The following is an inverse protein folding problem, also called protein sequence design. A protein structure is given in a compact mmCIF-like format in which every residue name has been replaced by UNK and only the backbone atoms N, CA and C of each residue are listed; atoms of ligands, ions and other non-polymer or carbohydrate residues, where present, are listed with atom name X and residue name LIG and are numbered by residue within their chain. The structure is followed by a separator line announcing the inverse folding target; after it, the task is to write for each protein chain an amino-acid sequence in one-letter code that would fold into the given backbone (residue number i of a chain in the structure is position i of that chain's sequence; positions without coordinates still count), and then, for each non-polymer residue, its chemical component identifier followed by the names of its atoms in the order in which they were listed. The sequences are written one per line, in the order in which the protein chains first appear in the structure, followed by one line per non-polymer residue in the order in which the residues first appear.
data_IF_641335704759
#
_entry.id   IF_641335704759
#
_cell.length_a   1.000
_cell.length_b   1.000
_cell.length_c   1.000
_cell.angle_alpha   90.00
_cell.angle_beta   90.00
_cell.angle_gamma   90.00
#
_symmetry.space_group_name_H-M   'P 1'
#
loop_
_entity.id
_entity.type
_entity.pdbx_description
1 polymer ?
#
# COMPACT_ATOMS: atom_id res chain seq x y z
N UNK A 1 19.64 4.93 -77.76
CA UNK A 1 19.12 5.63 -77.27
C UNK A 1 19.18 4.70 -75.80
N UNK A 2 19.97 5.12 -74.87
CA UNK A 2 20.06 4.01 -73.41
C UNK A 2 19.43 4.96 -72.16
N UNK A 3 18.46 4.41 -71.79
CA UNK A 3 17.57 4.99 -70.57
C UNK A 3 18.21 4.39 -69.33
N UNK A 4 19.17 5.56 -68.41
CA UNK A 4 19.43 5.19 -67.05
C UNK A 4 18.54 5.45 -65.96
N UNK A 5 18.29 3.91 -65.28
CA UNK A 5 17.38 4.74 -64.35
C UNK A 5 17.82 4.74 -63.36
N UNK A 6 17.85 5.79 -62.93
CA UNK A 6 17.93 5.84 -60.94
C UNK A 6 17.25 5.09 -60.05
N UNK A 7 17.83 4.37 -59.17
CA UNK A 7 17.55 3.48 -57.71
C UNK A 7 18.17 4.59 -56.85
N UNK A 8 16.82 5.15 -56.42
CA UNK A 8 16.49 6.11 -54.92
C UNK A 8 16.26 4.90 -53.22
N UNK A 9 17.88 4.46 -52.70
CA UNK A 9 17.58 4.31 -51.61
C UNK A 9 16.93 5.03 -50.74
N UNK A 10 16.13 4.93 -50.20
CA UNK A 10 15.40 5.23 -49.24
C UNK A 10 15.82 4.32 -47.74
N UNK A 11 16.97 4.83 -46.90
CA UNK A 11 17.43 4.59 -45.55
C UNK A 11 15.81 4.74 -44.28
N UNK A 12 15.16 3.83 -44.19
CA UNK A 12 14.58 3.75 -43.16
C UNK A 12 15.41 3.89 -41.54
N UNK A 13 15.54 4.87 -40.97
CA UNK A 13 15.78 4.73 -39.52
C UNK A 13 15.32 4.42 -38.54
N UNK A 14 15.10 3.07 -38.03
CA UNK A 14 14.69 2.33 -36.96
C UNK A 14 15.05 2.99 -35.88
N UNK A 15 14.48 4.35 -35.51
CA UNK A 15 14.33 4.82 -33.95
C UNK A 15 13.97 3.67 -32.50
N UNK A 16 14.88 3.03 -32.71
CA UNK A 16 15.12 1.73 -31.38
C UNK A 16 14.90 2.76 -29.94
N UNK A 17 13.38 2.88 -29.63
CA UNK A 17 13.33 3.56 -28.37
C UNK A 17 13.60 2.38 -27.44
N UNK A 18 14.59 2.58 -26.57
CA UNK A 18 15.28 2.07 -25.66
C UNK A 18 14.42 1.68 -24.51
N UNK A 19 13.60 0.37 -24.21
CA UNK A 19 12.59 0.38 -22.92
C UNK A 19 13.41 0.24 -21.95
N UNK A 20 12.99 1.35 -20.97
CA UNK A 20 13.51 1.61 -19.78
C UNK A 20 12.93 0.42 -19.37
N UNK A 21 13.78 -0.53 -18.19
CA UNK A 21 13.63 -1.39 -17.25
C UNK A 21 12.04 -1.13 -16.84
N UNK A 22 11.14 -1.88 -16.72
CA UNK A 22 10.29 -1.81 -15.94
C UNK A 22 10.29 -1.64 -14.70
N UNK A 23 11.37 -1.79 -13.97
CA UNK A 23 11.63 -1.63 -12.41
C UNK A 23 12.42 -0.27 -12.09
N UNK A 24 12.92 0.48 -12.80
CA UNK A 24 13.76 1.88 -12.48
C UNK A 24 12.94 2.66 -11.86
N UNK A 25 13.43 3.49 -10.95
CA UNK A 25 12.60 4.49 -10.41
C UNK A 25 12.76 5.72 -11.44
N UNK A 26 11.41 6.34 -11.30
CA UNK A 26 11.28 7.67 -11.96
C UNK A 26 12.76 8.55 -12.13
N UNK A 27 12.90 9.16 -12.89
CA UNK A 27 13.82 10.00 -13.44
C UNK A 27 13.98 11.30 -12.44
N UNK A 28 12.28 11.79 -11.93
CA UNK A 28 12.05 12.86 -10.63
C UNK A 28 10.99 12.08 -9.88
N UNK A 29 10.82 11.94 -8.92
CA UNK A 29 9.20 11.29 -8.10
C UNK A 29 8.47 13.04 -7.92
N UNK A 30 6.77 12.09 -8.08
CA UNK A 30 5.61 13.13 -7.67
C UNK A 30 5.25 13.37 -6.79
N UNK A 31 5.08 14.60 -6.34
CA UNK A 31 5.01 15.15 -4.88
C UNK A 31 3.44 16.20 -4.94
N UNK A 32 2.58 15.38 -3.84
CA UNK A 32 2.73 14.49 -3.36
C UNK A 32 2.57 13.46 -4.14
N UNK A 33 2.66 12.03 -3.72
CA UNK A 33 2.74 11.21 -4.39
C UNK A 33 2.89 9.60 -3.59
N UNK A 34 2.59 9.57 -2.35
CA UNK A 34 2.84 8.10 -1.90
C UNK A 34 0.91 7.91 -1.51
N UNK A 35 1.00 6.59 -2.07
CA UNK A 35 -0.50 6.48 -2.36
C UNK A 35 -2.01 7.12 -2.73
N UNK A 36 -1.94 8.83 -2.39
CA UNK A 36 -2.52 9.74 -3.18
C UNK A 36 -1.64 10.83 -3.62
N UNK A 37 -2.12 11.77 -4.86
CA UNK A 37 -1.55 12.03 -5.60
C UNK A 37 -2.31 13.86 -5.52
N UNK A 38 -2.15 14.84 -5.78
CA UNK A 38 -2.58 16.38 -5.88
C UNK A 38 -3.88 16.18 -6.44
N UNK A 39 -4.31 15.61 -7.41
CA UNK A 39 -5.11 15.65 -8.28
C UNK A 39 -6.52 14.67 -7.22
N UNK A 40 -5.90 12.88 -7.11
CA UNK A 40 -6.93 12.61 -6.26
C UNK A 40 -7.23 13.56 -4.55
N UNK A 41 -6.61 14.31 -4.08
CA UNK A 41 -6.62 14.75 -2.84
C UNK A 41 -7.74 16.48 -2.96
N UNK A 42 -7.62 16.97 -4.81
CA UNK A 42 -8.42 18.26 -5.47
C UNK A 42 -9.52 17.70 -4.89
N UNK A 43 -10.09 16.13 -5.69
CA UNK A 43 -11.20 15.58 -6.10
C UNK A 43 -12.16 15.76 -5.12
N UNK A 44 -11.33 14.49 -3.65
CA UNK A 44 -11.91 14.19 -2.56
C UNK A 44 -12.04 15.48 -1.88
N UNK A 45 -11.23 16.89 -1.81
CA UNK A 45 -11.75 18.03 -1.32
C UNK A 45 -13.17 18.49 -1.82
N UNK A 46 -12.80 18.31 -2.86
CA UNK A 46 -14.06 19.39 -3.90
C UNK A 46 -15.40 18.40 -3.79
N UNK A 47 -15.04 17.00 -3.67
CA UNK A 47 -16.59 16.02 -3.44
C UNK A 47 -17.21 16.20 -1.98
N UNK A 48 -16.07 16.25 -1.17
CA UNK A 48 -16.66 17.01 0.85
C UNK A 48 -17.43 18.29 0.44
N UNK A 49 -16.49 19.24 0.14
CA UNK A 49 -17.21 20.97 -0.16
C UNK A 49 -18.57 20.78 -0.67
N UNK A 50 -18.69 20.09 -1.69
CA UNK A 50 -19.50 19.62 -2.49
C UNK A 50 -21.33 19.10 -1.33
N UNK A 51 -20.82 18.50 -0.16
CA UNK A 51 -21.79 17.56 0.30
C UNK A 51 -22.28 16.07 -0.56
N UNK A 52 -21.33 15.84 -1.06
CA UNK A 52 -21.47 14.80 -1.98
C UNK A 52 -21.41 13.45 -1.60
N UNK A 53 -21.69 12.53 -1.67
CA UNK A 53 -21.77 10.70 -0.85
C UNK A 53 -20.88 10.13 -1.94
N UNK A 54 -19.88 9.29 -1.27
CA UNK A 54 -19.88 8.86 -0.22
C UNK A 54 -18.89 10.01 0.38
N UNK A 55 -17.91 10.66 -0.22
CA UNK A 55 -16.87 11.24 0.37
C UNK A 55 -17.22 12.48 1.52
N UNK A 56 -18.24 12.33 1.92
CA UNK A 56 -18.54 13.98 2.96
C UNK A 56 -18.74 12.61 4.27
N UNK A 57 -19.39 11.70 4.24
CA UNK A 57 -19.62 10.46 4.92
C UNK A 57 -18.68 9.83 5.67
N UNK A 58 -17.61 9.95 4.61
CA UNK A 58 -16.16 9.09 5.09
C UNK A 58 -15.13 10.50 5.83
N UNK A 59 -15.56 11.91 5.29
CA UNK A 59 -14.64 12.64 5.84
C UNK A 59 -15.15 12.93 7.07
N UNK A 60 -16.38 12.93 7.42
CA UNK A 60 -17.33 13.05 8.49
C UNK A 60 -17.05 11.82 9.80
N UNK A 61 -16.79 10.62 9.29
CA UNK A 61 -16.85 9.69 9.84
C UNK A 61 -14.69 9.78 10.71
N UNK A 62 -14.13 9.90 9.67
CA UNK A 62 -12.51 10.85 9.59
C UNK A 62 -12.42 11.44 10.95
N UNK A 63 -13.26 12.77 10.63
CA UNK A 63 -13.11 13.92 11.84
C UNK A 63 -13.31 13.26 13.35
N UNK A 64 -14.65 12.52 13.83
CA UNK A 64 -15.09 11.30 14.51
C UNK A 64 -14.23 10.63 15.32
N UNK A 65 -13.63 10.61 14.73
CA UNK A 65 -12.31 9.39 14.52
C UNK A 65 -11.47 9.78 16.23
N UNK A 66 -10.74 8.84 16.91
CA UNK A 66 -9.63 9.22 18.09
C UNK A 66 -7.94 9.95 17.32
N UNK A 67 -8.39 9.48 16.07
CA UNK A 67 -7.45 10.12 15.03
C UNK A 67 -7.43 11.42 14.57
N UNK A 68 -8.27 12.27 14.43
CA UNK A 68 -8.39 13.41 14.25
C UNK A 68 -8.18 14.71 15.43
N UNK A 69 -8.38 14.30 16.76
CA UNK A 69 -8.03 14.83 17.87
C UNK A 69 -7.40 15.77 18.30
N UNK A 70 -7.11 16.98 17.84
CA UNK A 70 -6.33 18.22 17.85
C UNK A 70 -5.81 18.10 19.68
N UNK A 71 -6.49 17.14 20.46
CA UNK A 71 -5.74 17.99 21.98
C UNK A 71 -5.03 16.14 22.29
N UNK A 72 -4.77 15.19 20.90
CA UNK A 72 -3.98 14.29 21.10
C UNK A 72 -2.46 14.56 21.24
N UNK A 73 -2.07 13.79 22.32
CA UNK A 73 -0.69 14.20 22.56
C UNK A 73 0.29 12.89 22.12
N UNK A 74 1.73 13.55 21.89
CA UNK A 74 2.33 11.98 21.42
C UNK A 74 2.85 11.54 22.15
N UNK A 75 3.42 9.98 21.89
CA UNK A 75 3.79 9.18 23.03
C UNK A 75 5.00 8.57 22.00
N UNK A 76 6.24 9.21 21.88
CA UNK A 76 7.14 8.93 21.27
C UNK A 76 8.06 7.85 22.29
N UNK A 77 9.06 7.14 21.83
CA UNK A 77 9.81 6.28 22.90
C UNK A 77 11.20 6.44 21.97
N UNK A 78 12.45 5.83 22.62
CA UNK A 78 13.25 5.71 21.97
C UNK A 78 13.96 4.52 20.81
N UNK A 79 13.08 3.12 22.30
CA UNK A 79 13.00 2.24 21.64
C UNK A 79 11.26 1.30 21.86
N UNK A 80 11.70 1.81 20.73
CA UNK A 80 9.66 0.32 20.02
C UNK A 80 10.32 -0.79 19.61
N UNK A 81 9.38 -1.17 21.17
CA UNK A 81 9.44 -2.88 21.35
C UNK A 81 8.54 -3.58 21.06
N UNK A 82 8.16 -4.27 19.86
CA UNK A 82 6.55 -5.50 19.50
C UNK A 82 7.17 -6.50 19.65
N UNK A 83 7.00 -7.34 20.41
CA UNK A 83 6.88 -9.16 20.29
C UNK A 83 5.30 -9.70 19.44
N UNK A 84 5.71 -10.80 19.23
CA UNK A 84 4.97 -11.86 18.86
C UNK A 84 3.50 -11.25 19.27
N UNK A 85 2.09 -11.04 18.50
CA UNK A 85 1.31 -10.27 18.94
C UNK A 85 1.34 -8.86 20.11
N UNK A 86 2.55 -8.65 19.29
CA UNK A 86 2.77 -7.18 20.44
C UNK A 86 2.48 -7.41 21.88
N UNK A 87 3.23 -8.63 22.39
CA UNK A 87 3.69 -8.62 23.50
C UNK A 87 4.96 -9.00 23.92
N UNK A 88 6.10 -7.94 24.39
CA UNK A 88 5.11 -6.85 24.66
C UNK A 88 5.37 -5.86 23.82
N UNK A 89 4.20 -5.05 24.10
CA UNK A 89 3.81 -3.70 23.08
C UNK A 89 4.36 -2.32 24.41
N UNK A 90 5.45 -1.96 23.97
CA UNK A 90 6.65 -0.47 24.31
C UNK A 90 6.32 0.22 23.02
N UNK A 91 5.50 1.06 22.97
CA UNK A 91 5.15 2.44 22.35
C UNK A 91 4.54 1.48 20.85
N UNK A 92 4.17 0.46 20.64
CA UNK A 92 4.25 -0.36 19.28
C UNK A 92 2.58 -0.04 18.91
N UNK A 93 1.43 0.18 19.75
CA UNK A 93 0.44 1.10 19.60
C UNK A 93 0.59 2.60 19.48
N UNK A 94 1.01 3.12 20.37
CA UNK A 94 1.39 4.65 20.29
C UNK A 94 1.84 4.97 18.95
N UNK A 95 2.78 4.40 18.27
CA UNK A 95 3.76 4.48 17.07
C UNK A 95 2.21 4.41 16.04
N UNK A 96 1.98 3.41 15.77
CA UNK A 96 1.19 3.17 14.51
C UNK A 96 0.02 4.15 14.79
N UNK A 97 -0.79 4.19 15.74
CA UNK A 97 -1.83 5.67 16.47
C UNK A 97 -1.94 6.57 16.16
N UNK A 98 0.01 7.24 15.95
CA UNK A 98 0.45 8.90 16.10
C UNK A 98 0.96 9.09 14.63
N UNK A 99 1.04 7.68 13.95
CA UNK A 99 1.38 7.44 12.62
C UNK A 99 0.06 7.88 11.47
N UNK A 100 -1.04 6.91 11.65
CA UNK A 100 -2.67 7.41 11.40
C UNK A 100 -2.76 8.69 11.94
N UNK A 101 -2.87 8.91 12.96
CA UNK A 101 -3.39 10.60 13.39
C UNK A 101 -2.30 11.65 12.23
N UNK A 102 -1.01 12.00 12.27
CA UNK A 102 -0.77 12.34 11.65
C UNK A 102 -0.93 12.15 9.66
N UNK A 103 -1.60 11.06 9.18
CA UNK A 103 -2.15 10.51 8.23
C UNK A 103 -3.70 11.83 8.31
N UNK A 104 -3.98 11.59 8.99
CA UNK A 104 -5.84 12.35 9.16
C UNK A 104 -5.72 13.20 9.38
N UNK A 105 -4.38 14.16 9.79
CA UNK A 105 -4.61 15.55 9.99
C UNK A 105 -4.11 15.93 9.19
N UNK A 106 -3.11 15.48 8.32
CA UNK A 106 -2.68 16.09 6.81
C UNK A 106 -4.09 15.84 6.03
N UNK A 107 -4.74 14.75 5.67
CA UNK A 107 -5.84 14.93 5.07
C UNK A 107 -7.02 16.22 5.77
N UNK A 108 -7.14 15.87 7.00
CA UNK A 108 -8.29 17.19 7.28
C UNK A 108 -7.59 18.45 7.25
N UNK A 109 -6.35 18.76 6.73
CA UNK A 109 -5.75 19.77 6.76
C UNK A 109 -6.27 20.20 5.17
N UNK A 110 -5.87 19.23 3.82
CA UNK A 110 -6.06 19.44 2.75
C UNK A 110 -7.51 19.79 2.52
N UNK A 111 -8.29 19.28 3.30
CA UNK A 111 -9.57 19.23 2.38
C UNK A 111 -10.08 20.93 3.50
N UNK A 112 -10.01 20.78 4.66
CA UNK A 112 -10.26 22.11 5.42
C UNK A 112 -9.64 23.22 5.38
N UNK A 113 -8.49 23.13 5.02
CA UNK A 113 -7.37 24.36 5.00
C UNK A 113 -7.42 25.08 6.28
N UNK A 114 -7.96 23.94 7.54
CA UNK A 114 -7.87 24.48 9.02
C UNK A 114 -6.26 24.36 9.21
N UNK A 115 -5.17 25.21 9.13
CA UNK A 115 -4.07 24.98 10.18
C UNK A 115 -3.84 24.65 11.22
N UNK A 116 -4.78 24.05 12.21
CA UNK A 116 -4.52 23.45 13.63
C UNK A 116 -4.33 22.09 12.92
N UNK A 117 -4.41 21.70 11.91
CA UNK A 117 -4.81 20.17 11.55
C UNK A 117 -3.36 20.27 11.19
N UNK A 118 -3.16 21.02 10.29
CA UNK A 118 -1.39 21.09 9.47
C UNK A 118 -0.35 21.12 10.90
N UNK A 119 -0.83 21.86 11.53
CA UNK A 119 0.00 21.81 12.97
C UNK A 119 0.55 20.25 13.37
N UNK A 120 -0.80 20.11 13.84
CA UNK A 120 -0.93 18.82 14.41
C UNK A 120 -0.38 17.81 14.00
N UNK A 121 -0.63 17.01 12.78
CA UNK A 121 0.47 16.27 12.18
C UNK A 121 1.87 17.05 11.96
N UNK A 122 2.62 18.17 12.20
CA UNK A 122 3.45 18.69 11.79
C UNK A 122 4.31 18.00 13.45
N UNK A 123 3.81 18.42 14.78
CA UNK A 123 4.05 18.19 16.38
C UNK A 123 3.96 16.24 16.58
N UNK A 124 3.39 15.66 15.73
CA UNK A 124 3.57 14.10 15.69
C UNK A 124 4.49 13.85 14.98
N UNK A 125 4.94 14.24 14.01
CA UNK A 125 5.97 13.64 13.16
C UNK A 125 6.85 14.40 14.07
N UNK A 126 7.47 15.47 14.40
CA UNK A 126 8.06 16.76 15.05
C UNK A 126 8.96 15.61 16.56
N UNK A 127 7.51 15.06 17.13
CA UNK A 127 7.74 14.31 18.32
C UNK A 127 8.68 13.21 18.26
N UNK A 128 7.74 12.18 16.94
CA UNK A 128 8.61 11.01 16.69
C UNK A 128 10.10 11.10 16.30
N UNK A 129 10.24 12.20 15.58
CA UNK A 129 11.73 12.06 14.85
C UNK A 129 12.72 12.60 15.62
N UNK A 130 12.43 13.21 17.12
CA UNK A 130 13.02 13.85 18.02
C UNK A 130 13.37 12.98 18.99
N UNK A 131 12.68 11.16 18.68
CA UNK A 131 13.01 10.57 20.02
C UNK A 131 13.38 9.09 19.49
N UNK A 132 12.62 8.47 18.72
CA UNK A 132 12.95 7.18 18.18
C UNK A 132 14.36 7.20 17.71
N UNK A 133 15.14 6.01 18.25
CA UNK A 133 16.12 5.08 17.25
C UNK A 133 16.33 3.81 17.10
N UNK A 134 15.30 3.09 17.87
CA UNK A 134 15.03 1.63 17.00
C UNK A 134 14.06 1.31 17.32
N UNK A 135 13.53 -0.38 16.61
CA UNK A 135 12.46 -0.81 17.03
C UNK A 135 13.36 -2.35 17.18
N UNK A 136 12.72 -2.43 18.30
CA UNK A 136 13.35 -4.28 18.56
C UNK A 136 12.25 -5.09 19.12
N UNK A 137 12.54 -6.64 18.69
CA UNK A 137 11.79 -7.41 19.17
C UNK A 137 11.24 -8.65 17.84
N UNK A 138 10.59 -9.36 18.05
CA UNK A 138 10.20 -10.59 17.51
C UNK A 138 9.35 -9.62 15.47
N UNK A 139 8.42 -9.02 16.25
CA UNK A 139 7.41 -8.01 15.14
C UNK A 139 7.82 -6.56 15.09
N UNK A 140 9.53 -6.29 15.21
CA UNK A 140 10.39 -5.09 14.84
C UNK A 140 9.92 -4.51 13.45
N UNK A 141 10.38 -5.43 12.57
CA UNK A 141 10.24 -5.14 10.88
C UNK A 141 8.55 -4.77 10.26
N UNK A 142 7.26 -5.82 11.39
CA UNK A 142 6.41 -6.05 10.54
C UNK A 142 5.58 -4.34 11.50
N UNK A 143 5.77 -3.38 12.60
CA UNK A 143 5.68 -2.75 13.52
C UNK A 143 6.45 -1.75 12.21
N UNK A 144 7.36 -1.50 12.10
CA UNK A 144 8.03 -0.65 11.08
C UNK A 144 7.52 -0.34 9.80
N UNK A 145 6.91 -1.95 8.92
CA UNK A 145 6.44 -1.64 8.02
C UNK A 145 5.23 -1.03 8.73
N UNK A 146 4.04 -0.95 9.34
CA UNK A 146 2.93 -0.07 9.47
C UNK A 146 2.92 0.90 9.71
N UNK A 147 4.16 1.29 10.81
CA UNK A 147 3.82 2.49 11.19
C UNK A 147 4.59 3.35 9.86
N UNK A 148 5.84 2.90 9.14
CA UNK A 148 6.39 3.29 8.31
C UNK A 148 5.58 3.12 6.83
N UNK A 149 4.32 2.95 6.91
CA UNK A 149 3.56 3.04 5.42
C UNK A 149 2.85 4.60 5.88
N UNK A 150 2.14 5.13 6.94
CA UNK A 150 1.53 6.20 7.59
C UNK A 150 2.03 7.10 7.36
N UNK A 151 3.64 7.15 7.99
CA UNK A 151 4.45 8.51 8.03
C UNK A 151 4.73 9.09 6.88
N UNK A 152 5.40 8.67 5.74
CA UNK A 152 5.37 9.26 4.54
C UNK A 152 3.81 9.96 4.18
N UNK A 153 3.00 9.34 4.10
CA UNK A 153 1.72 9.51 3.36
C UNK A 153 1.53 10.76 4.19
N UNK A 154 1.27 11.41 5.57
CA UNK A 154 1.57 12.54 6.27
C UNK A 154 2.14 13.51 5.75
N UNK A 155 3.53 13.26 5.78
CA UNK A 155 4.49 14.04 5.56
C UNK A 155 5.04 14.59 4.06
N UNK A 156 4.26 13.79 2.79
CA UNK A 156 4.09 14.01 1.39
C UNK A 156 3.10 15.31 1.37
N UNK A 157 1.69 14.87 2.00
CA UNK A 157 0.68 15.85 2.10
C UNK A 157 1.59 17.28 2.62
N UNK A 158 1.27 17.02 3.76
CA UNK A 158 2.45 18.48 4.23
C UNK A 158 3.56 19.37 3.76
N UNK A 159 4.37 18.43 3.04
CA UNK A 159 5.81 18.94 3.28
C UNK A 159 5.26 19.32 1.53
N UNK A 160 4.19 19.35 0.73
CA UNK A 160 4.13 19.76 -0.93
C UNK A 160 2.67 20.63 -1.13
N UNK A 161 2.19 20.61 0.20
CA UNK A 161 0.73 21.35 0.05
C UNK A 161 0.69 22.24 1.14
N UNK A 162 1.29 22.35 2.20
CA UNK A 162 0.92 23.57 3.71
C UNK A 162 2.04 24.11 3.25
N UNK A 163 1.33 25.53 2.86
CA UNK A 163 2.37 27.22 3.21
C UNK A 163 3.21 27.27 4.25
N UNK A 164 2.79 26.73 5.09
CA UNK A 164 3.42 27.28 6.41
C UNK A 164 4.84 26.64 6.55
N UNK A 165 5.66 26.80 7.54
CA UNK A 165 6.60 26.18 7.50
C UNK A 165 6.92 24.83 8.25
N UNK A 166 7.78 23.88 7.91
CA UNK A 166 8.00 22.42 8.79
C UNK A 166 9.66 22.65 8.85
N UNK A 167 9.92 23.11 10.19
CA UNK A 167 11.60 23.61 10.01
C UNK A 167 12.12 22.17 10.49
N UNK A 168 11.83 21.19 11.23
CA UNK A 168 12.40 19.66 11.53
C UNK A 168 12.11 18.72 10.59
N UNK A 169 11.91 18.89 9.05
CA UNK A 169 11.05 18.33 7.80
C UNK A 169 12.63 17.33 7.68
N UNK A 170 13.63 17.90 7.98
CA UNK A 170 15.07 17.54 7.76
C UNK A 170 15.39 16.02 8.61
N UNK A 171 14.91 16.44 10.45
CA UNK A 171 15.41 15.70 10.79
C UNK A 171 14.02 14.17 11.01
N UNK A 172 13.09 14.77 10.73
CA UNK A 172 12.26 13.62 10.22
C UNK A 172 12.62 12.73 9.04
N UNK A 173 13.13 13.11 7.83
CA UNK A 173 13.62 12.56 6.52
C UNK A 173 14.53 11.65 7.39
N UNK A 174 15.51 12.21 8.08
CA UNK A 174 16.94 11.42 9.09
C UNK A 174 16.37 10.25 9.52
N UNK A 175 15.27 10.43 10.88
CA UNK A 175 14.48 9.37 10.90
C UNK A 175 14.20 8.21 9.70
N UNK A 176 13.58 8.55 9.19
CA UNK A 176 12.77 7.68 7.76
C UNK A 176 14.02 6.89 7.22
N UNK A 177 14.98 7.47 7.15
CA UNK A 177 16.17 6.96 6.50
C UNK A 177 16.99 6.26 7.54
N UNK A 178 17.12 6.48 8.76
CA UNK A 178 18.58 5.60 9.50
C UNK A 178 17.32 4.74 10.63
N UNK A 179 15.94 4.55 10.75
CA UNK A 179 15.54 4.37 11.74
C UNK A 179 14.54 3.33 11.27
N UNK A 180 13.60 3.68 10.21
CA UNK A 180 13.19 2.58 9.07
C UNK A 180 13.67 1.83 8.05
N UNK A 181 13.86 2.37 6.88
CA UNK A 181 14.22 1.95 5.77
C UNK A 181 15.14 0.96 6.28
N UNK A 182 16.34 0.72 7.08
CA UNK A 182 17.21 -0.09 7.05
C UNK A 182 16.20 -1.45 7.71
N UNK A 183 15.32 -1.35 8.52
CA UNK A 183 14.75 -2.48 8.94
C UNK A 183 14.03 -3.35 8.00
N UNK A 184 13.45 -2.16 7.03
CA UNK A 184 12.52 -3.08 5.75
C UNK A 184 12.96 -2.95 5.04
N UNK A 185 13.77 -2.77 3.92
CA UNK A 185 14.42 -2.70 2.99
C UNK A 185 14.92 -4.08 2.19
N UNK A 186 15.46 -4.85 3.62
CA UNK A 186 15.55 -6.50 2.86
C UNK A 186 14.57 -7.35 2.88
N UNK A 187 13.60 -7.05 3.21
CA UNK A 187 12.16 -7.82 3.03
C UNK A 187 12.08 -9.08 4.72
N UNK A 188 11.52 -9.76 4.43
CA UNK A 188 11.22 -10.67 5.02
C UNK A 188 10.90 -11.96 4.27
N UNK A 189 11.16 -13.16 5.36
CA UNK A 189 10.90 -14.40 4.61
C UNK A 189 9.41 -15.56 5.49
N UNK A 190 9.07 -14.72 5.96
CA UNK A 190 7.92 -14.69 7.02
C UNK A 190 6.71 -14.78 5.97
N UNK A 191 5.44 -15.48 6.70
CA UNK A 191 4.27 -14.88 6.01
C UNK A 191 4.06 -13.80 4.80
N UNK A 192 3.31 -13.76 3.41
CA UNK A 192 3.38 -12.73 2.20
C UNK A 192 3.34 -12.01 2.81
N UNK A 193 2.47 -11.11 4.21
CA UNK A 193 2.03 -9.84 4.06
C UNK A 193 2.59 -9.30 5.06
N UNK A 194 3.53 -9.88 5.75
CA UNK A 194 4.79 -9.14 6.43
C UNK A 194 5.71 -8.28 5.20
N UNK A 195 6.50 -9.20 4.14
CA UNK A 195 7.28 -8.10 3.01
C UNK A 195 6.53 -8.06 2.33
N UNK A 196 5.08 -7.54 2.10
CA UNK A 196 4.02 -6.63 1.31
C UNK A 196 4.11 -5.35 1.81
N UNK A 197 3.86 -5.86 3.37
CA UNK A 197 3.94 -4.01 4.44
C UNK A 197 5.26 -3.23 4.31
N UNK A 198 6.26 -4.39 4.46
CA UNK A 198 7.50 -3.91 4.70
C UNK A 198 7.84 -3.40 3.49
N UNK A 199 7.76 -3.43 1.89
CA UNK A 199 7.57 -2.87 0.77
C UNK A 199 6.58 -1.98 0.54
N UNK A 200 5.38 -2.01 0.92
CA UNK A 200 4.94 -0.77 0.71
C UNK A 200 5.85 0.96 1.93
N UNK A 201 5.84 0.52 2.95
CA UNK A 201 6.29 1.85 3.71
C UNK A 201 7.84 1.82 3.15
N UNK A 202 8.97 1.16 2.58
CA UNK A 202 9.94 1.06 1.75
C UNK A 202 9.86 2.41 0.49
N UNK A 203 9.24 2.25 -0.26
CA UNK A 203 8.34 2.60 -1.52
C UNK A 203 7.78 3.77 -1.14
N UNK A 204 7.44 4.36 0.12
CA UNK A 204 6.64 5.25 0.01
C UNK A 204 7.94 6.25 0.92
N UNK A 205 8.53 5.61 1.99
CA UNK A 205 9.87 6.11 2.06
C UNK A 205 10.45 6.68 1.34
N UNK A 206 11.04 5.73 0.14
CA UNK A 206 12.01 6.12 -0.50
C UNK A 206 11.44 7.32 -1.59
N UNK A 207 9.80 7.32 -2.25
CA UNK A 207 9.85 8.60 -2.78
C UNK A 207 9.98 10.18 -1.69
N UNK A 208 9.44 9.68 -0.87
CA UNK A 208 9.69 10.88 0.39
C UNK A 208 10.73 11.34 0.74
N UNK A 209 11.93 10.69 0.70
CA UNK A 209 13.15 10.48 0.58
C UNK A 209 14.33 11.00 -0.43
N UNK A 210 13.40 10.97 -1.87
CA UNK A 210 13.96 11.09 -3.07
C UNK A 210 15.25 10.28 -3.38
N UNK A 211 14.79 8.91 -2.71
CA UNK A 211 15.70 7.75 -2.66
C UNK A 211 15.56 6.64 -4.03
N UNK A 212 16.01 6.61 -5.33
CA UNK A 212 15.92 6.28 -6.11
C UNK A 212 16.10 4.62 -6.10
N UNK A 213 17.57 4.58 -5.25
CA UNK A 213 17.96 3.26 -4.89
C UNK A 213 17.15 2.51 -4.14
N UNK A 214 16.81 2.83 -3.28
CA UNK A 214 15.98 2.15 -2.28
C UNK A 214 14.50 1.55 -3.06
N UNK A 215 14.09 2.92 -3.74
CA UNK A 215 12.96 2.38 -4.77
C UNK A 215 13.08 0.83 -5.37
N UNK A 216 13.93 0.85 -6.51
CA UNK A 216 13.99 0.45 -7.08
C UNK A 216 14.42 -1.20 -6.04
N UNK A 217 15.49 -1.45 -5.13
CA UNK A 217 15.08 -2.35 -4.36
C UNK A 217 13.87 -2.96 -3.89
N UNK A 218 13.06 -1.99 -3.23
CA UNK A 218 11.85 -2.06 -2.75
C UNK A 218 10.75 -2.82 -3.78
N UNK A 219 10.77 -2.34 -5.32
CA UNK A 219 9.98 -2.66 -6.04
C UNK A 219 10.48 -3.91 -6.86
N UNK A 220 11.43 -4.18 -6.72
CA UNK A 220 12.12 -5.67 -7.22
C UNK A 220 11.52 -6.76 -6.37
N UNK A 221 11.64 -6.43 -5.22
CA UNK A 221 10.68 -7.53 -4.20
C UNK A 221 9.45 -7.61 -4.19
N UNK A 222 8.62 -6.45 -4.09
CA UNK A 222 7.11 -6.51 -4.07
C UNK A 222 6.68 -6.90 -5.27
N UNK A 223 7.20 -7.25 -6.84
CA UNK A 223 6.81 -7.93 -7.49
C UNK A 223 7.05 -9.30 -7.33
N UNK A 224 8.01 -9.71 -6.78
CA UNK A 224 8.61 -11.20 -6.62
C UNK A 224 7.42 -11.86 -5.60
N UNK A 225 7.48 -10.97 -4.37
CA UNK A 225 6.27 -11.36 -3.56
C UNK A 225 4.98 -11.25 -4.03
N UNK A 226 4.35 -10.00 -4.84
CA UNK A 226 3.11 -10.69 -4.89
C UNK A 226 2.83 -11.34 -5.78
N UNK A 227 3.69 -11.91 -7.19
CA UNK A 227 4.02 -13.31 -7.73
C UNK A 227 3.57 -14.40 -6.75
N UNK A 228 4.69 -14.32 -5.80
CA UNK A 228 4.49 -15.64 -4.68
C UNK A 228 3.40 -15.41 -3.40
N UNK A 229 2.50 -14.82 -3.34
CA UNK A 229 1.41 -13.92 -2.74
C UNK A 229 0.18 -14.66 -3.26
N UNK A 230 -0.12 -14.54 -4.31
CA UNK A 230 -1.12 -14.43 -5.19
C UNK A 230 -1.00 -15.26 -6.08
N UNK A 231 -1.75 -16.90 -5.93
CA UNK A 231 -1.69 -18.01 -7.19
C UNK A 231 -2.34 -17.37 -8.49
N UNK A 232 -2.25 -17.14 -9.35
CA UNK A 232 -2.87 -17.74 -10.71
C UNK A 232 -2.70 -19.03 -11.48
N UNK A 233 -3.60 -19.69 -12.11
CA UNK A 233 -3.65 -20.55 -12.92
C UNK A 233 -2.16 -20.89 -13.73
N UNK A 234 -1.83 -19.77 -14.05
CA UNK A 234 -0.89 -19.57 -15.14
C UNK A 234 0.38 -19.39 -14.49
N UNK A 235 0.08 -19.62 -13.52
CA UNK A 235 1.85 -20.29 -12.90
C UNK A 235 2.00 -21.36 -12.81
N UNK A 236 1.24 -22.17 -13.23
CA UNK A 236 0.97 -23.80 -13.01
C UNK A 236 0.53 -24.36 -11.91
N UNK A 237 1.02 -26.04 -11.85
CA UNK A 237 0.40 -26.49 -10.53
C UNK A 237 0.44 -25.86 -9.12
N UNK A 238 1.74 -25.09 -9.20
CA UNK A 238 2.23 -24.88 -7.54
C UNK A 238 2.53 -22.83 -7.86
N UNK A 239 2.07 -22.54 -6.49
CA UNK A 239 2.16 -20.85 -6.70
C UNK A 239 3.51 -20.59 -6.88
N UNK A 240 4.06 -19.66 -7.30
CA UNK A 240 5.12 -18.95 -7.24
C UNK A 240 5.96 -18.92 -5.87
N UNK A 241 7.21 -19.04 -5.53
CA UNK A 241 8.09 -19.07 -4.27
C UNK A 241 8.72 -17.59 -4.33
N UNK A 242 9.33 -16.91 -3.51
CA UNK A 242 10.36 -16.08 -3.46
C UNK A 242 12.32 -16.75 -3.48
N UNK A 243 12.99 -16.74 -3.69
CA UNK A 243 13.85 -17.65 -3.99
C UNK A 243 14.60 -17.81 -2.29
N UNK A 244 14.96 -16.64 -1.86
CA UNK A 244 15.75 -16.81 -0.49
C UNK A 244 14.13 -17.62 0.56
N UNK A 245 13.19 -18.01 -0.14
CA UNK A 245 12.52 -19.27 0.94
C UNK A 245 13.17 -20.36 0.88
N UNK A 246 13.63 -20.97 0.01
CA UNK A 246 13.93 -22.32 -0.53
C UNK A 246 13.11 -23.37 -0.19
N UNK A 247 11.42 -22.93 -0.62
CA UNK A 247 10.49 -23.58 -0.80
C UNK A 247 10.16 -24.17 -2.42
N UNK A 248 11.35 -25.52 -2.06
CA UNK A 248 11.58 -26.24 -3.53
C UNK A 248 10.98 -27.59 -3.64
N UNK A 249 9.92 -27.92 -2.93
CA UNK A 249 9.35 -28.99 -2.82
C UNK A 249 7.61 -28.77 -2.43
N UNK A 250 6.48 -29.58 -3.06
CA UNK A 250 5.51 -29.78 -3.05
C UNK A 250 4.75 -29.59 -1.28
N UNK A 251 5.29 -29.89 -0.69
CA UNK A 251 5.31 -30.18 0.66
C UNK A 251 5.60 -29.15 1.78
N UNK A 252 6.59 -28.38 1.29
CA UNK A 252 7.45 -27.22 1.70
C UNK A 252 6.44 -26.27 1.37
N UNK A 253 5.57 -25.93 -0.31
CA UNK A 253 4.77 -24.92 -0.51
C UNK A 253 3.50 -24.89 0.51
N UNK A 254 2.66 -25.77 0.25
CA UNK A 254 1.72 -26.58 0.74
C UNK A 254 1.49 -25.90 2.41
N UNK A 255 2.62 -26.52 3.18
CA UNK A 255 3.16 -26.00 4.14
C UNK A 255 3.46 -24.56 4.42
N UNK A 256 3.71 -24.07 3.99
CA UNK A 256 4.05 -22.19 3.91
C UNK A 256 2.43 -22.01 3.74
N UNK A 257 2.20 -22.25 2.82
CA UNK A 257 0.76 -22.20 1.97
C UNK A 257 -0.88 -22.62 2.99
N UNK A 258 -0.42 -22.48 4.69
CA UNK A 258 -1.38 -23.14 5.80
C UNK A 258 -1.97 -24.33 5.69
N UNK A 259 -0.78 -25.48 4.93
CA UNK A 259 -1.54 -26.59 4.50
C UNK A 259 -2.77 -26.74 3.35
N UNK A 260 -3.07 -25.65 2.47
CA UNK A 260 -3.90 -25.37 1.12
C UNK A 260 -3.30 -26.27 -0.12
N UNK A 261 -3.67 -27.36 -0.42
CA UNK A 261 -3.31 -28.19 -1.17
C UNK A 261 -3.66 -28.36 -2.46
N UNK A 262 -4.72 -27.54 -2.82
CA UNK A 262 -5.29 -27.39 -3.73
C UNK A 262 -5.76 -25.78 -4.29
N UNK A 263 -4.56 -25.57 -5.29
CA UNK A 263 -4.78 -23.95 -5.54
C UNK A 263 -5.13 -23.63 -6.61
N UNK A 264 -6.13 -22.57 -6.79
CA UNK A 264 -6.97 -21.52 -7.55
C UNK A 264 -6.92 -19.93 -7.83
N UNK A 265 -6.94 -19.75 -9.03
CA UNK A 265 -6.50 -18.00 -9.23
C UNK A 265 -7.45 -17.27 -8.31
N UNK A 266 -6.84 -16.23 -7.57
CA UNK A 266 -6.77 -15.52 -6.99
C UNK A 266 -7.04 -15.88 -5.01
N UNK A 267 -6.33 -17.16 -4.90
CA UNK A 267 -5.87 -17.81 -3.44
C UNK A 267 -4.72 -16.89 -3.27
N UNK A 268 -5.09 -17.08 -2.16
CA UNK A 268 -3.33 -15.96 -1.21
C UNK A 268 -2.94 -16.50 -0.66
N UNK A 269 -1.77 -16.67 -0.07
CA UNK A 269 -0.58 -17.68 0.70
C UNK A 269 -1.25 -17.69 1.98
N UNK A 270 -1.91 -16.68 2.39
CA UNK A 270 -2.51 -16.53 3.84
C UNK A 270 -4.18 -16.79 3.87
N UNK A 271 -5.02 -17.01 3.00
CA UNK A 271 -6.37 -17.07 2.85
C UNK A 271 -6.81 -18.23 3.83
N UNK A 272 -5.86 -19.29 3.96
CA UNK A 272 -6.28 -20.57 4.81
C UNK A 272 -5.94 -19.79 6.34
N UNK A 273 -5.00 -19.11 6.42
CA UNK A 273 -4.64 -18.79 7.99
C UNK A 273 -6.03 -17.73 8.51
N UNK A 274 -6.41 -16.47 7.95
CA UNK A 274 -7.25 -15.75 8.01
C UNK A 274 -7.78 -14.81 6.76
N UNK A 275 -8.54 -14.35 7.08
CA UNK A 275 -8.47 -13.08 5.80
C UNK A 275 -8.23 -11.62 6.09
N UNK A 276 -8.51 -11.75 7.33
CA UNK A 276 -7.36 -10.66 8.18
C UNK A 276 -6.33 -10.12 7.59
N UNK A 277 -5.19 -10.90 7.77
CA UNK A 277 -3.68 -10.85 7.38
C UNK A 277 -3.88 -11.35 5.59
N UNK A 278 -4.91 -11.90 5.13
CA UNK A 278 -4.95 -11.96 3.42
C UNK A 278 -5.14 -9.90 2.88
N UNK A 279 -5.89 -9.43 4.39
CA UNK A 279 -6.35 -7.99 3.98
C UNK A 279 -5.16 -7.00 3.91
N UNK A 280 -4.43 -7.59 4.61
CA UNK A 280 -2.82 -6.60 5.11
C UNK A 280 -2.03 -6.86 4.06
N UNK A 281 -1.98 -8.34 3.32
CA UNK A 281 -1.29 -8.43 2.04
C UNK A 281 -1.96 -7.58 0.77
N UNK A 282 -3.62 -7.52 0.52
CA UNK A 282 -3.90 -6.89 -0.64
C UNK A 282 -4.12 -5.57 -0.38
N UNK A 283 -3.93 -5.20 0.84
CA UNK A 283 -3.94 -3.79 0.87
C UNK A 283 -2.60 -3.05 0.49
N UNK A 284 -1.27 -3.68 0.80
CA UNK A 284 -0.27 -3.23 0.79
C UNK A 284 0.12 -3.46 -0.86
N UNK A 285 -0.19 -4.67 -1.25
CA UNK A 285 -0.33 -4.49 -2.99
C UNK A 285 -0.93 -3.46 -3.94
N UNK A 286 -1.93 -3.03 -3.27
CA UNK A 286 -2.88 -2.30 -3.58
C UNK A 286 -2.04 -0.55 -3.62
N UNK A 287 -1.82 -0.30 -2.56
CA UNK A 287 -1.22 0.92 -2.21
C UNK A 287 0.49 1.00 -3.14
N UNK A 288 0.92 0.20 -3.33
CA UNK A 288 2.56 -0.08 -4.04
C UNK A 288 1.79 0.13 -5.07
N UNK A 289 0.78 0.05 -5.62
CA UNK A 289 0.60 -0.01 -7.28
C UNK A 289 -0.07 1.20 -7.65
N UNK A 290 -0.86 1.78 -6.19
CA UNK A 290 -1.11 3.16 -6.62
C UNK A 290 -0.01 3.97 -6.93
N UNK A 291 0.59 3.76 -5.24
CA UNK A 291 2.00 4.63 -5.47
C UNK A 291 2.77 4.28 -6.75
N UNK A 292 3.19 3.31 -7.48
CA UNK A 292 4.00 3.64 -8.71
C UNK A 292 3.47 4.08 -10.01
N UNK A 293 1.92 3.76 -9.65
CA UNK A 293 1.32 4.44 -11.24
C UNK A 293 1.73 6.02 -10.77
N UNK A 294 1.31 6.53 -9.79
CA UNK A 294 1.87 8.24 -9.56
C UNK A 294 3.04 8.64 -9.74
N UNK A 295 4.03 7.48 -9.34
CA UNK A 295 5.30 7.63 -9.71
C UNK A 295 5.44 6.98 -11.50
N UNK A 296 4.21 6.77 -12.31
CA UNK A 296 4.13 6.82 -13.90
C UNK A 296 5.13 5.58 -14.54
N UNK A 297 5.06 4.93 -13.48
CA UNK A 297 4.85 3.05 -13.20
C UNK A 297 3.44 2.12 -13.13
N UNK A 298 2.65 2.42 -14.37
CA UNK A 298 1.29 1.72 -13.98
C UNK A 298 1.72 0.16 -13.86
N UNK A 299 1.60 -0.13 -12.43
CA UNK A 299 1.16 -1.69 -12.72
C UNK A 299 -0.21 -2.37 -13.05
N UNK A 300 -0.71 -1.78 -12.95
CA UNK A 300 -2.83 -2.33 -12.88
C UNK A 300 -2.78 -3.03 -14.41
N UNK A 301 -1.79 -2.78 -15.33
CA UNK A 301 -2.38 -3.40 -16.65
C UNK A 301 -0.71 -4.15 -16.46
N UNK A 302 -0.50 -4.84 -15.71
CA UNK A 302 0.66 -5.80 -15.44
C UNK A 302 0.22 -7.21 -14.81
N UNK A 303 0.78 -8.65 -14.69
CA UNK A 303 0.62 -9.39 -13.79
C UNK A 303 0.55 -8.97 -12.34
N UNK A 304 0.88 -7.78 -11.85
CA UNK A 304 0.62 -7.24 -9.98
C UNK A 304 -1.15 -6.71 -10.26
N UNK A 305 -1.60 -6.18 -11.45
CA UNK A 305 -3.23 -6.22 -11.51
C UNK A 305 -4.13 -7.38 -11.66
N UNK A 306 -3.36 -7.61 -12.37
CA UNK A 306 -4.23 -9.17 -12.20
C UNK A 306 -3.76 -10.04 -11.41
N UNK A 307 -3.28 -9.89 -10.44
CA UNK A 307 -3.18 -11.16 -9.21
C UNK A 307 -3.99 -9.96 -8.27
N UNK A 308 -3.75 -9.20 -8.07
CA UNK A 308 -4.92 -7.76 -7.30
C UNK A 308 -6.39 -8.07 -7.37
N UNK A 309 -6.85 -8.23 -8.65
CA UNK A 309 -7.92 -8.12 -8.97
C UNK A 309 -8.62 -9.55 -8.60
N UNK A 310 -7.68 -10.50 -9.04
CA UNK A 310 -7.97 -11.98 -8.66
C UNK A 310 -8.18 -12.13 -7.08
N UNK A 311 -7.38 -11.79 -6.33
CA UNK A 311 -7.15 -11.85 -5.07
C UNK A 311 -8.72 -11.28 -4.24
N UNK A 312 -8.87 -10.17 -4.79
CA UNK A 312 -9.63 -9.01 -4.46
C UNK A 312 -11.22 -9.68 -4.56
N UNK A 313 -11.62 -10.38 -5.66
CA UNK A 313 -12.66 -10.85 -6.22
C UNK A 313 -13.05 -12.31 -5.53
N UNK A 314 -12.01 -13.52 -5.43
CA UNK A 314 -12.33 -14.42 -4.77
C UNK A 314 -12.18 -13.96 -3.04
N UNK A 315 -11.58 -13.28 -2.44
CA UNK A 315 -11.31 -12.98 -0.98
C UNK A 315 -13.12 -11.99 -0.80
N UNK A 316 -13.23 -11.10 -1.54
CA UNK A 316 -14.38 -10.74 -1.49
C UNK A 316 -16.23 -11.70 -1.10
N UNK A 317 -16.05 -12.77 -2.09
CA UNK A 317 -16.90 -13.45 -2.37
C UNK A 317 -17.38 -14.32 -1.29
N UNK A 318 -16.13 -14.86 -0.35
CA UNK A 318 -16.72 -15.65 0.88
C UNK A 318 -16.75 -14.12 2.08
N UNK A 319 -16.60 -12.81 1.92
CA UNK A 319 -16.79 -12.26 3.12
C UNK A 319 -18.37 -11.86 2.85
N UNK A 320 -18.87 -11.93 1.34
CA UNK A 320 -20.33 -11.98 1.31
C UNK A 320 -21.32 -12.64 1.40
N UNK A 321 -20.95 -14.41 1.89
CA UNK A 321 -21.16 -15.30 2.49
C UNK A 321 -21.27 -16.48 1.35
N UNK A 322 -21.15 -16.54 0.10
CA UNK A 322 -20.10 -17.91 -0.49
C UNK A 322 -20.36 -18.87 -0.03
N UNK A 323 -20.57 -19.67 0.57
CA UNK A 323 -20.23 -20.99 1.01
C UNK A 323 -19.29 -21.47 0.61
N UNK A 324 -18.30 -21.93 1.64
CA UNK A 324 -16.82 -22.64 1.65
C UNK A 324 -16.77 -23.96 1.47
N UNK A 325 -16.18 -24.22 -0.08
CA UNK A 325 -15.93 -25.64 -0.45
C UNK A 325 -15.26 -26.19 0.61
N UNK A 326 -15.34 -27.74 0.63
CA UNK A 326 -14.17 -29.12 1.43
C UNK A 326 -13.11 -28.62 1.10
N UNK A 327 -12.60 -28.76 0.12
CA UNK A 327 -10.93 -27.90 -0.44
C UNK A 327 -10.55 -26.75 -0.58
N UNK A 328 -11.72 -26.30 0.34
CA UNK A 328 -10.39 -24.83 0.48
C UNK A 328 -10.33 -24.48 2.33
N UNK A 329 -9.44 -24.76 2.62
CA UNK A 329 -8.81 -24.61 3.86
C UNK A 329 -9.91 -25.64 5.01
N UNK A 330 -9.94 -27.05 4.62
CA UNK A 330 -10.73 -27.92 4.83
C UNK A 330 -12.31 -27.71 5.06
N UNK A 331 -12.82 -26.54 4.44
CA UNK A 331 -14.07 -26.58 4.61
C UNK A 331 -14.62 -24.71 5.44
N UNK A 332 -13.52 -24.44 6.08
CA UNK A 332 -13.54 -23.17 6.85
C UNK A 332 -13.18 -21.76 6.53
N UNK A 333 -13.22 -21.00 6.64
CA UNK A 333 -12.43 -19.47 6.33
C UNK A 333 -12.57 -19.04 7.96
N UNK A 334 -11.75 -18.58 8.64
CA UNK A 334 -11.82 -17.03 9.26
C UNK A 334 -12.35 -15.44 8.40
N UNK A 335 -13.12 -15.10 8.30
CA UNK A 335 -13.48 -13.73 7.79
C UNK A 335 -13.01 -12.34 8.02
N UNK A 336 -13.05 -11.48 8.07
CA UNK A 336 -12.38 -10.46 8.67
C UNK A 336 -11.26 -9.33 7.51
N UNK A 337 -11.88 -9.26 6.21
CA UNK A 337 -10.81 -8.97 5.10
C UNK A 337 -10.70 -7.34 5.37
N UNK A 338 -11.18 -6.73 6.40
CA UNK A 338 -11.27 -5.31 6.62
C UNK A 338 -11.71 -4.45 5.24
N UNK A 339 -11.39 -2.96 5.66
CA UNK A 339 -11.94 -2.34 5.09
C UNK A 339 -10.36 -1.76 3.82
N UNK A 340 -10.15 -3.07 3.05
CA UNK A 340 -8.72 -2.88 2.34
C UNK A 340 -9.25 -2.99 0.85
N UNK A 341 -10.28 -2.97 0.46
CA UNK A 341 -11.08 -2.80 -1.43
C UNK A 341 -10.89 -1.71 -1.54
N UNK A 342 -11.01 -0.69 -1.26
CA UNK A 342 -11.39 0.96 -2.16
C UNK A 342 -10.33 0.93 -3.13
N UNK A 343 -8.60 0.84 -2.37
CA UNK A 343 -7.81 1.57 -3.73
C UNK A 343 -7.78 0.42 -5.06
N UNK A 344 -7.89 -0.72 -4.56
CA UNK A 344 -7.42 -1.10 -5.80
C UNK A 344 -9.10 -1.85 -6.47
N UNK A 345 -10.14 -1.43 -6.15
CA UNK A 345 -11.20 -1.32 -6.63
C UNK A 345 -11.60 0.09 -7.58
N UNK A 346 -10.94 0.86 -7.01
CA UNK A 346 -10.85 2.55 -7.82
C UNK A 346 -9.76 2.20 -9.12
N UNK A 347 -8.86 1.59 -9.28
CA UNK A 347 -8.30 1.31 -9.78
C UNK A 347 -8.15 0.56 -11.15
N UNK A 348 -8.81 -0.69 -10.90
CA UNK A 348 -8.98 -1.89 -11.73
C UNK A 348 -10.19 -1.61 -12.17
N UNK A 349 -12.03 -1.46 -11.66
CA UNK A 349 -12.92 -1.26 -11.91
C UNK A 349 -12.99 0.28 -12.34
N UNK A 350 -13.33 1.05 -11.88
CA UNK A 350 -13.64 2.23 -12.35
C UNK A 350 -12.81 2.96 -13.12
N UNK A 351 -11.53 3.29 -12.98
CA UNK A 351 -10.58 3.90 -13.91
C UNK A 351 -10.26 2.78 -15.39
N UNK A 352 -9.77 1.61 -14.95
CA UNK A 352 -9.63 0.27 -16.14
C UNK A 352 -11.55 -0.37 -16.61
N UNK A 353 -11.85 -0.11 -16.16
CA UNK A 353 -13.80 -0.58 -17.04
C UNK A 353 -13.26 -2.02 -16.41
N UNK A 354 -12.56 -3.36 -15.46
CA UNK A 354 -12.51 -4.36 -15.67
C UNK A 354 -14.10 -4.97 -14.71
N UNK A 355 -14.14 -5.91 -15.04
CA UNK A 355 -15.52 -6.11 -14.24
C UNK A 355 -14.88 -7.09 -12.74
N UNK A 356 -15.72 -6.55 -11.45
CA UNK A 356 -15.17 -6.76 -10.09
C UNK A 356 -16.05 -7.03 -9.72
N UNK A 357 -17.50 -7.28 -9.99
CA UNK A 357 -19.03 -7.56 -9.33
C UNK A 357 -18.58 -7.95 -7.63
N UNK A 358 -17.92 -9.18 -7.42
CA UNK A 358 -17.80 -9.22 -5.64
C UNK A 358 -17.35 -8.48 -5.11
N UNK A 359 -16.41 -7.94 -5.68
CA UNK A 359 -15.34 -6.26 -5.02
C UNK A 359 -15.83 -5.54 -5.05
N UNK A 360 -17.08 -5.48 -6.16
CA UNK A 360 -17.91 -4.18 -5.76
C UNK A 360 -18.80 -3.74 -4.88
N UNK A 361 -19.40 -5.25 -4.68
CA UNK A 361 -20.43 -5.45 -4.07
C UNK A 361 -19.92 -5.45 -2.46
N UNK A 362 -18.73 -5.81 -2.19
CA UNK A 362 -18.16 -5.70 -0.59
C UNK A 362 -17.65 -4.26 -0.56
N UNK A 363 -16.73 -3.64 -1.27
CA UNK A 363 -16.88 -2.51 -1.69
C UNK A 363 -17.82 -1.26 -0.88
N UNK A 364 -19.14 -1.29 -2.02
CA UNK A 364 -20.09 -0.64 -1.47
C UNK A 364 -20.62 -0.54 -0.28
N UNK A 365 -21.11 -1.91 0.22
CA UNK A 365 -21.76 -2.34 1.74
C UNK A 365 -20.55 -1.72 2.76
N UNK A 366 -19.39 -1.91 2.91
CA UNK A 366 -18.38 -1.39 3.81
C UNK A 366 -17.98 0.00 3.86
N UNK A 367 -18.55 1.29 2.75
CA UNK A 367 -18.57 2.64 2.87
C UNK A 367 -19.41 3.32 3.52
N UNK A 368 -18.57 4.05 4.16
CA UNK A 368 -17.23 4.40 3.92
C UNK A 368 -16.43 3.60 5.30
N UNK A 369 -15.13 2.90 4.12
CA UNK A 369 -14.39 2.46 4.97
C UNK A 369 -13.53 3.51 6.03
N UNK A 370 -13.09 2.83 7.42
CA UNK A 370 -12.15 3.18 8.28
C UNK A 370 -11.19 3.05 8.29
N UNK A 371 -10.71 2.82 9.52
CA UNK A 371 -9.36 2.53 9.38
C UNK A 371 -9.20 1.36 10.12
N UNK A 372 -7.90 0.32 10.34
CA UNK A 372 -7.73 -0.99 10.59
C UNK A 372 -7.32 -0.73 11.92
N UNK A 373 -6.59 0.25 11.87
CA UNK A 373 -5.56 0.60 13.13
C UNK A 373 -4.39 0.39 13.54
N UNK A 374 -3.81 -0.31 11.94
CA UNK A 374 -2.29 -0.53 11.66
C UNK A 374 -2.15 0.71 10.02
N UNK A 375 -2.36 0.57 9.24
CA UNK A 375 -1.42 1.01 8.29
C UNK A 375 -2.50 2.12 7.10
N UNK A 376 -3.98 0.80 7.04
CA UNK A 376 -5.04 0.93 6.08
C UNK A 376 -5.84 2.18 6.97
N UNK A 377 -6.27 3.29 6.46
CA UNK A 377 -7.07 4.45 6.36
C UNK A 377 -7.79 4.85 5.37
N UNK A 378 -8.66 5.48 5.84
CA UNK A 378 -9.62 6.71 4.99
C UNK A 378 -9.78 6.49 3.44
N UNK A 379 -9.60 5.58 3.25
CA UNK A 379 -9.96 4.81 1.84
C UNK A 379 -11.20 4.87 0.98
N UNK A 380 -12.03 5.37 1.37
CA UNK A 380 -13.44 5.74 0.62
C UNK A 380 -13.23 7.34 0.14
N UNK A 381 -12.59 7.82 1.25
CA UNK A 381 -12.19 8.97 1.02
C UNK A 381 -11.50 9.73 0.14
N UNK A 382 -10.63 9.12 -0.07
CA UNK A 382 -9.29 9.11 -0.76
C UNK A 382 -9.48 8.96 -2.07
N UNK A 383 -9.92 7.33 -2.43
CA UNK A 383 -10.21 6.60 -3.74
C UNK A 383 -11.53 6.12 -4.04
N UNK A 384 -12.51 6.57 -3.00
CA UNK A 384 -13.63 6.27 -3.71
C UNK A 384 -13.97 6.92 -5.13
N UNK A 385 -14.38 6.01 -5.93
CA UNK A 385 -14.64 6.91 -7.24
C UNK A 385 -13.79 7.89 -7.94
N UNK A 386 -12.61 7.82 -7.75
CA UNK A 386 -11.65 8.41 -7.56
C UNK A 386 -11.22 9.01 -9.08
N UNK A 387 -11.58 9.54 -10.28
CA UNK A 387 -11.06 9.69 -11.56
C UNK A 387 -9.30 9.90 -11.77
N UNK A 388 -8.69 10.29 -10.71
CA UNK A 388 -7.42 10.84 -10.79
C UNK A 388 -6.26 9.84 -10.71
#
# INVERSE_FOLDING_TARGET
MRRTALLTAVAALAAGALAVPADAAPATFVHPGVTVSQGQLDFARSKVNAGAQPWKGAFDAMLASKYADLNRTAKPRAVVECGSYSNPNYGCTDEREDAIAAYTDALAWYITRDERYAKKAIQLMDAWSAVITDHTNSNAPLQTGWAGSSWPRAAEIIKYTYSGSWANSGRFATMLRNVYLPEIINGSNSNGNWELSMTEAAVGISVFLEDKASYDKAMARFRTRTAAYVYLDSDGDLPKTVPSQNLNTRDKIVGYWQGQSTFVTGLTQETCRDLTHTGYGISAISHVAETSRIQGQDLYGTDVGERLRQALGFQAKYELGTAVPSWLCGGSLKLGLGPVTEVGYNALHNRLGMGMTNTQALTERNRPAGSNNLFVAWETLTHGDNPN
#
